data_IF_649686067887
#
_entry.id   IF_649686067887
#
_cell.length_a   1.000
_cell.length_b   1.000
_cell.length_c   1.000
_cell.angle_alpha   90.00
_cell.angle_beta   90.00
_cell.angle_gamma   90.00
#
_symmetry.space_group_name_H-M   'P 1'
#
loop_
_entity.id
_entity.type
_entity.pdbx_description
1 polymer ?
#
# COMPACT_ATOMS: atom_id res chain seq x y z
N UNK A 1 -12.00 -12.59 7.00
CA UNK A 1 -13.46 -12.42 6.92
C UNK A 1 -14.10 -11.03 6.70
N UNK A 2 -15.13 -10.74 5.49
CA UNK A 2 -15.21 -9.16 5.90
C UNK A 2 -15.82 -9.07 6.87
N UNK A 3 -15.64 -7.53 7.54
CA UNK A 3 -16.07 -6.97 8.99
C UNK A 3 -17.76 -7.34 8.36
N UNK A 4 -17.89 -7.98 9.63
CA UNK A 4 -19.88 -8.07 9.99
C UNK A 4 -20.21 -7.18 9.01
N UNK A 5 -21.34 -7.64 8.53
CA UNK A 5 -21.86 -6.01 8.04
C UNK A 5 -22.83 -5.76 8.91
N UNK A 6 -22.72 -4.05 8.73
CA UNK A 6 -23.62 -3.48 9.99
C UNK A 6 -25.23 -4.00 10.00
N UNK A 7 -25.52 -4.22 11.53
CA UNK A 7 -26.36 -4.75 11.90
C UNK A 7 -27.74 -3.77 11.27
N UNK A 8 -28.55 -4.51 10.58
CA UNK A 8 -29.54 -3.43 10.25
C UNK A 8 -30.60 -2.57 11.04
N UNK A 9 -31.07 -1.73 11.21
CA UNK A 9 -31.38 -0.71 12.02
C UNK A 9 -32.89 -1.39 12.39
N UNK A 10 -32.91 -1.45 13.74
CA UNK A 10 -34.40 -1.90 14.18
C UNK A 10 -34.28 -3.90 14.32
N UNK A 11 -33.50 -4.25 14.20
CA UNK A 11 -33.09 -6.12 14.62
C UNK A 11 -33.23 -5.58 16.29
N UNK A 12 -34.07 -6.87 17.00
CA UNK A 12 -34.35 -7.20 18.07
C UNK A 12 -32.71 -7.09 18.59
N UNK A 13 -32.18 -6.24 20.21
CA UNK A 13 -31.35 -6.64 20.89
C UNK A 13 -31.50 -8.20 21.60
N UNK A 14 -30.15 -8.56 21.48
CA UNK A 14 -30.41 -10.36 22.34
C UNK A 14 -31.00 -9.83 23.56
N UNK A 15 -31.26 -11.22 24.25
CA UNK A 15 -32.06 -11.42 25.38
C UNK A 15 -30.95 -10.97 26.65
N UNK A 16 -31.58 -10.28 27.42
CA UNK A 16 -30.48 -9.90 28.29
C UNK A 16 -29.52 -8.63 27.94
N UNK A 17 -29.59 -8.28 27.03
CA UNK A 17 -29.12 -6.38 26.74
C UNK A 17 -29.80 -5.53 27.70
N UNK A 18 -29.25 -4.50 28.26
CA UNK A 18 -29.41 -3.35 28.90
C UNK A 18 -30.46 -2.54 28.12
N UNK A 19 -31.75 -1.83 29.15
CA UNK A 19 -32.43 -1.22 28.05
C UNK A 19 -31.27 0.32 27.75
N UNK A 20 -31.67 0.02 26.67
CA UNK A 20 -31.28 1.03 25.23
C UNK A 20 -31.85 2.33 25.71
N UNK A 21 -31.69 4.17 25.66
CA UNK A 21 -32.67 4.89 25.72
C UNK A 21 -32.53 5.57 24.14
N UNK A 22 -34.01 4.74 23.18
CA UNK A 22 -33.71 4.98 22.16
C UNK A 22 -33.58 6.60 21.64
N UNK A 23 -33.51 7.41 22.76
CA UNK A 23 -33.68 8.92 22.50
C UNK A 23 -32.06 9.57 22.28
N UNK A 24 -31.64 8.56 22.87
CA UNK A 24 -29.91 8.92 23.11
C UNK A 24 -28.90 8.50 22.20
N UNK A 25 -28.28 9.27 21.27
CA UNK A 25 -27.09 8.68 20.30
C UNK A 25 -26.63 8.42 20.76
N UNK A 26 -25.92 6.66 20.40
CA UNK A 26 -24.82 6.00 20.67
C UNK A 26 -24.27 6.38 20.87
N UNK A 27 -23.12 5.99 22.24
CA UNK A 27 -21.45 6.99 22.65
C UNK A 27 -20.56 6.74 21.14
N UNK A 28 -19.99 7.25 21.23
CA UNK A 28 -18.56 7.47 19.90
C UNK A 28 -17.57 6.27 20.71
N UNK A 29 -16.52 5.85 20.15
CA UNK A 29 -15.81 5.48 20.20
C UNK A 29 -14.87 6.23 21.35
N UNK A 30 -14.48 7.53 21.17
CA UNK A 30 -14.14 8.18 22.22
C UNK A 30 -14.29 8.24 23.57
N UNK A 31 -15.70 8.77 23.25
CA UNK A 31 -16.77 8.89 24.21
C UNK A 31 -16.59 7.08 25.56
N UNK A 32 -17.13 6.23 25.03
CA UNK A 32 -16.83 4.69 25.01
C UNK A 32 -14.96 4.68 25.60
N UNK A 33 -13.89 5.01 24.90
CA UNK A 33 -12.73 5.00 25.31
C UNK A 33 -12.61 5.50 26.12
N UNK A 34 -13.30 6.66 27.04
CA UNK A 34 -12.94 7.48 27.83
C UNK A 34 -13.73 7.13 29.14
N UNK A 35 -14.86 6.16 28.94
CA UNK A 35 -15.73 6.04 30.17
C UNK A 35 -14.86 5.04 30.81
N UNK A 36 -13.94 3.82 29.59
CA UNK A 36 -13.57 2.83 30.13
C UNK A 36 -12.28 3.21 31.15
N UNK A 37 -11.73 4.00 30.10
CA UNK A 37 -10.03 4.65 31.13
C UNK A 37 -10.79 4.79 32.54
N UNK A 38 -11.86 5.98 32.50
CA UNK A 38 -12.11 6.22 33.83
C UNK A 38 -12.65 5.24 34.80
N UNK A 39 -12.78 4.25 34.49
CA UNK A 39 -12.91 2.89 34.92
C UNK A 39 -12.18 2.08 35.97
N UNK A 40 -12.09 2.24 37.58
CA UNK A 40 -10.56 1.97 38.47
C UNK A 40 -10.99 -0.04 38.79
N UNK A 41 -9.49 0.00 38.22
CA UNK A 41 -9.27 -1.67 37.95
C UNK A 41 -9.55 -2.64 36.68
N UNK A 42 -10.32 -1.30 35.86
CA UNK A 42 -10.73 -2.69 34.14
C UNK A 42 -9.75 -2.68 33.79
N UNK A 43 -8.86 -2.25 33.79
CA UNK A 43 -7.22 -3.44 33.44
C UNK A 43 -6.73 -4.93 34.03
N UNK A 44 -7.15 -4.32 35.51
CA UNK A 44 -6.64 -5.84 35.96
C UNK A 44 -7.89 -7.22 35.90
N UNK A 45 -9.17 -6.36 36.19
CA UNK A 45 -9.92 -7.60 36.40
C UNK A 45 -10.06 -8.52 34.86
N UNK A 46 -9.95 -9.74 35.50
CA UNK A 46 -9.95 -11.02 34.96
C UNK A 46 -11.15 -10.51 33.72
N UNK A 47 -10.92 -10.96 32.26
CA UNK A 47 -12.08 -10.91 31.67
C UNK A 47 -12.43 -12.14 30.77
N UNK A 48 -13.20 -12.60 30.36
CA UNK A 48 -13.67 -13.82 29.16
C UNK A 48 -12.67 -13.30 27.73
N UNK A 49 -12.47 -14.12 26.90
CA UNK A 49 -11.81 -13.76 25.81
C UNK A 49 -12.55 -12.97 24.98
N UNK A 50 -13.86 -13.32 24.83
CA UNK A 50 -14.79 -12.02 23.78
C UNK A 50 -14.62 -10.63 24.17
N UNK A 51 -14.63 -10.58 25.59
CA UNK A 51 -14.38 -8.69 26.46
C UNK A 51 -13.03 -8.67 26.04
N UNK A 52 -12.13 -9.06 26.02
CA UNK A 52 -10.69 -8.78 26.15
C UNK A 52 -10.32 -8.66 24.23
N UNK A 53 -10.70 -9.62 23.83
CA UNK A 53 -10.91 -9.54 22.34
C UNK A 53 -11.16 -8.01 22.36
N UNK A 54 -12.74 -8.03 22.49
CA UNK A 54 -13.15 -7.06 21.74
C UNK A 54 -12.76 -5.16 22.57
N UNK A 55 -12.02 -5.18 23.71
CA UNK A 55 -11.28 -4.07 24.59
C UNK A 55 -10.03 -3.99 23.45
N UNK A 56 -9.38 -4.90 23.12
CA UNK A 56 -8.32 -5.17 22.49
C UNK A 56 -8.70 -4.61 20.75
N UNK A 57 -9.50 -4.57 20.29
CA UNK A 57 -9.70 -4.05 19.22
C UNK A 57 -9.94 -2.86 18.89
N UNK A 58 -11.12 -2.59 19.97
CA UNK A 58 -11.61 -0.89 20.29
C UNK A 58 -10.59 -0.17 20.52
N UNK A 59 -9.47 -0.36 21.04
CA UNK A 59 -7.66 0.52 21.46
C UNK A 59 -7.07 0.26 20.14
N UNK A 60 -6.97 -0.73 19.70
CA UNK A 60 -5.70 -0.88 18.23
C UNK A 60 -6.37 -0.12 17.23
N UNK A 61 -7.81 -0.33 16.80
CA UNK A 61 -7.99 0.73 15.52
C UNK A 61 -8.36 2.26 15.87
N UNK A 62 -8.21 2.72 17.11
CA UNK A 62 -8.35 3.65 17.53
C UNK A 62 -6.41 4.41 17.31
N UNK A 63 -5.95 3.54 17.38
CA UNK A 63 -4.13 4.37 17.60
C UNK A 63 -3.54 3.95 19.12
N UNK A 64 -4.48 3.52 20.14
CA UNK A 64 -4.33 2.86 21.47
C UNK A 64 -3.38 2.10 21.34
N UNK A 65 -2.18 1.24 20.91
CA UNK A 65 -1.57 0.22 20.64
C UNK A 65 -0.94 -0.22 22.27
N UNK A 66 -0.32 0.57 22.76
CA UNK A 66 -0.09 0.05 24.35
C UNK A 66 -1.34 -0.45 25.02
N UNK A 67 -2.28 -0.28 25.09
CA UNK A 67 -3.27 -0.20 25.73
C UNK A 67 -3.85 -1.64 24.94
N UNK A 68 -4.27 -1.37 23.90
CA UNK A 68 -4.58 -2.72 22.96
C UNK A 68 -3.70 -4.08 23.34
N UNK A 69 -2.65 -3.64 23.21
CA UNK A 69 -1.40 -4.45 23.76
C UNK A 69 -1.69 -5.22 25.06
N UNK A 70 -2.38 -5.00 25.78
CA UNK A 70 -2.82 -5.35 27.30
C UNK A 70 -3.88 -6.02 27.46
N UNK A 71 -5.29 -5.63 26.66
CA UNK A 71 -6.24 -6.78 26.30
C UNK A 71 -5.79 -7.49 25.22
N UNK A 72 -5.24 -7.74 24.33
CA UNK A 72 -5.16 -8.44 23.55
C UNK A 72 -4.37 -9.58 24.18
N UNK A 73 -3.01 -9.52 25.00
CA UNK A 73 -2.53 -9.90 26.04
C UNK A 73 -3.57 -11.22 26.89
N UNK A 74 -4.84 -10.31 27.22
CA UNK A 74 -5.39 -10.66 28.40
C UNK A 74 -6.32 -11.96 27.21
N UNK A 75 -6.91 -11.96 26.31
CA UNK A 75 -7.39 -12.62 25.38
C UNK A 75 -6.35 -13.54 24.71
N UNK A 76 -5.18 -13.37 24.69
CA UNK A 76 -4.50 -14.87 23.89
C UNK A 76 -4.58 -15.70 24.98
N UNK A 77 -4.45 -14.97 26.66
CA UNK A 77 -3.93 -16.02 27.54
C UNK A 77 -5.18 -16.94 27.69
N UNK A 78 -6.57 -16.30 27.71
CA UNK A 78 -7.69 -17.22 27.45
C UNK A 78 -7.58 -18.16 26.12
N UNK A 79 -7.14 -17.91 25.38
CA UNK A 79 -7.48 -19.13 24.21
C UNK A 79 -5.28 -19.81 23.62
N UNK A 80 -4.98 -20.12 25.13
CA UNK A 80 -3.58 -20.31 24.68
C UNK A 80 -3.97 -22.26 25.66
N UNK A 81 -5.28 -22.50 26.15
CA UNK A 81 -5.85 -23.77 26.62
C UNK A 81 -6.40 -24.77 25.32
N UNK A 82 -6.78 -24.36 24.09
CA UNK A 82 -7.24 -24.02 22.80
C UNK A 82 -6.41 -24.21 22.29
N UNK A 83 -5.14 -23.10 22.27
CA UNK A 83 -4.28 -23.91 21.46
C UNK A 83 -3.11 -24.91 21.60
N UNK A 84 -3.15 -24.99 23.08
CA UNK A 84 -1.92 -26.04 23.45
C UNK A 84 -2.88 -27.54 23.03
N UNK A 85 -4.05 -27.86 23.06
CA UNK A 85 -5.04 -28.60 23.27
C UNK A 85 -4.79 -29.38 21.32
N UNK A 86 -5.16 -28.30 20.73
CA UNK A 86 -4.62 -28.11 18.99
C UNK A 86 -3.57 -28.21 18.68
N UNK A 87 -2.25 -28.29 19.18
CA UNK A 87 -0.86 -28.15 18.68
C UNK A 87 -1.38 -30.01 19.12
N UNK A 88 -1.35 -30.27 20.37
CA UNK A 88 -1.22 -31.88 21.15
C UNK A 88 -1.96 -32.94 19.91
N UNK A 89 -3.43 -32.37 19.72
CA UNK A 89 -3.98 -33.38 19.01
C UNK A 89 -3.02 -33.52 17.37
N UNK A 90 -2.60 -31.99 16.63
CA UNK A 90 -2.02 -32.13 15.50
C UNK A 90 -1.04 -32.89 15.75
N UNK A 91 -0.29 -33.01 16.71
CA UNK A 91 1.21 -33.81 16.58
C UNK A 91 0.63 -35.34 17.03
N UNK A 92 -0.52 -35.72 17.93
CA UNK A 92 -1.02 -36.89 17.62
C UNK A 92 -1.62 -37.50 16.45
N UNK A 93 -1.98 -37.12 15.43
CA UNK A 93 -3.18 -37.49 14.36
C UNK A 93 -1.79 -36.95 13.05
N UNK A 94 -0.46 -36.52 13.18
CA UNK A 94 0.74 -36.53 12.24
C UNK A 94 0.80 -35.87 11.18
N UNK A 95 0.66 -36.53 9.97
CA UNK A 95 0.34 -35.99 8.76
C UNK A 95 -1.07 -35.85 7.87
N UNK A 96 -2.03 -36.57 8.85
CA UNK A 96 -3.04 -37.00 8.68
C UNK A 96 -3.87 -35.52 8.48
N UNK A 97 -5.17 -35.38 7.59
CA UNK A 97 -5.71 -34.10 7.04
C UNK A 97 -6.56 -33.95 8.29
N UNK A 98 -6.79 -32.77 9.04
CA UNK A 98 -7.49 -32.07 10.43
C UNK A 98 -9.16 -32.49 9.36
N UNK A 99 -9.68 -33.03 9.64
CA UNK A 99 -11.24 -32.61 8.65
C UNK A 99 -11.90 -31.37 9.36
N UNK A 100 -13.42 -30.95 8.51
CA UNK A 100 -13.36 -29.52 8.65
C UNK A 100 -14.22 -29.87 9.85
N UNK A 101 -14.46 -28.70 10.43
CA UNK A 101 -15.40 -28.64 11.80
C UNK A 101 -17.07 -28.99 11.73
N UNK A 102 -17.60 -29.36 10.29
CA UNK A 102 -18.98 -29.93 10.35
C UNK A 102 -18.51 -31.61 9.73
N UNK A 103 -17.53 -31.79 9.05
CA UNK A 103 -17.16 -32.98 9.07
C UNK A 103 -16.81 -33.84 10.38
N UNK A 104 -15.81 -32.80 11.71
CA UNK A 104 -15.90 -33.30 12.97
C UNK A 104 -17.28 -33.47 13.94
N UNK A 105 -18.43 -33.04 13.21
CA UNK A 105 -19.57 -32.84 14.10
C UNK A 105 -18.86 -31.87 15.44
N UNK A 106 -18.36 -30.75 15.52
CA UNK A 106 -18.10 -29.54 16.59
C UNK A 106 -19.26 -29.06 16.87
N UNK A 107 -20.64 -28.97 16.23
CA UNK A 107 -21.66 -27.96 16.76
C UNK A 107 -21.51 -26.72 17.02
N UNK A 108 -20.59 -26.37 16.98
CA UNK A 108 -20.38 -24.78 17.17
C UNK A 108 -21.38 -23.70 16.55
N UNK A 109 -22.01 -23.00 17.37
CA UNK A 109 -23.14 -21.83 17.40
C UNK A 109 -22.35 -20.76 17.28
N UNK A 110 -22.88 -19.15 16.41
CA UNK A 110 -22.49 -18.07 16.41
C UNK A 110 -22.39 -17.83 17.57
N UNK A 111 -21.04 -16.78 18.15
CA UNK A 111 -21.21 -16.40 19.53
C UNK A 111 -21.16 -17.59 20.73
N UNK A 112 -20.93 -18.25 20.25
CA UNK A 112 -20.49 -19.19 21.76
C UNK A 112 -18.81 -19.09 22.24
N UNK A 113 -18.90 -19.00 23.31
CA UNK A 113 -17.52 -18.69 24.29
C UNK A 113 -16.81 -20.04 23.72
N UNK A 114 -15.66 -19.03 24.19
CA UNK A 114 -14.14 -20.12 23.54
C UNK A 114 -14.02 -21.29 24.37
N UNK A 115 -14.12 -20.82 25.98
CA UNK A 115 -14.18 -21.99 27.07
C UNK A 115 -15.19 -22.72 26.23
N UNK A 116 -16.50 -22.73 26.21
CA UNK A 116 -17.55 -23.73 25.98
C UNK A 116 -16.82 -24.55 24.71
N UNK A 117 -16.41 -23.77 23.39
CA UNK A 117 -15.93 -24.66 22.16
C UNK A 117 -14.51 -25.58 22.41
N UNK A 118 -13.63 -25.04 23.52
CA UNK A 118 -12.20 -25.63 24.21
C UNK A 118 -12.72 -26.99 24.76
N UNK A 119 -13.99 -26.72 25.61
CA UNK A 119 -14.49 -27.93 26.23
C UNK A 119 -15.32 -29.34 25.27
N UNK A 120 -15.87 -28.53 24.41
CA UNK A 120 -15.84 -29.77 23.29
C UNK A 120 -14.76 -30.68 22.63
N UNK A 121 -13.86 -29.68 22.37
CA UNK A 121 -12.44 -30.15 21.91
C UNK A 121 -11.47 -30.80 22.90
N UNK A 122 -11.80 -30.91 24.07
CA UNK A 122 -11.37 -31.50 25.12
C UNK A 122 -11.95 -32.87 25.29
N UNK A 123 -13.76 -32.55 25.57
CA UNK A 123 -14.05 -34.08 25.50
C UNK A 123 -13.27 -35.11 24.58
N UNK A 124 -13.07 -34.39 23.09
CA UNK A 124 -13.06 -35.65 21.96
C UNK A 124 -11.14 -36.00 22.32
N UNK A 125 -10.35 -34.90 22.60
CA UNK A 125 -8.89 -35.46 22.82
C UNK A 125 -9.25 -36.40 24.15
N UNK A 126 -9.84 -36.28 25.04
CA UNK A 126 -10.13 -37.65 26.29
C UNK A 126 -10.26 -38.54 25.43
N UNK A 127 -11.34 -38.85 24.39
CA UNK A 127 -12.21 -40.28 24.16
C UNK A 127 -10.95 -40.94 23.27
N UNK A 128 -10.29 -40.06 22.68
CA UNK A 128 -8.92 -40.58 21.77
C UNK A 128 -9.06 -40.08 20.57
N UNK A 129 -10.46 -39.40 20.20
CA UNK A 129 -10.79 -39.06 18.45
C UNK A 129 -9.64 -37.58 19.02
N UNK A 130 -8.43 -37.66 18.24
CA UNK A 130 -7.70 -36.68 18.00
C UNK A 130 -7.72 -35.88 17.13
N UNK A 131 -8.47 -36.61 15.71
CA UNK A 131 -9.07 -36.09 14.56
C UNK A 131 -9.91 -34.69 14.63
N UNK A 132 -10.87 -35.17 15.70
CA UNK A 132 -12.10 -34.45 16.02
C UNK A 132 -11.84 -33.51 17.02
N UNK A 133 -10.72 -33.58 18.14
CA UNK A 133 -10.14 -32.98 18.77
C UNK A 133 -9.19 -31.71 17.91
N UNK A 134 -8.39 -31.83 17.25
CA UNK A 134 -7.70 -31.33 16.32
C UNK A 134 -9.06 -30.31 15.44
N UNK A 135 -9.76 -30.96 14.80
CA UNK A 135 -10.59 -30.27 13.83
C UNK A 135 -11.13 -28.77 15.12
N UNK A 136 -12.10 -29.68 16.05
CA UNK A 136 -12.86 -28.70 17.33
C UNK A 136 -11.90 -27.85 17.50
N UNK A 137 -11.20 -27.98 18.17
CA UNK A 137 -9.82 -26.86 18.68
C UNK A 137 -9.42 -25.98 17.94
N UNK A 138 -9.01 -26.37 16.67
CA UNK A 138 -8.87 -25.43 15.47
C UNK A 138 -9.83 -24.12 15.41
N UNK A 139 -11.37 -24.95 14.94
CA UNK A 139 -12.48 -23.57 14.77
C UNK A 139 -12.61 -23.01 15.74
N UNK A 140 -12.41 -23.51 17.12
CA UNK A 140 -12.41 -22.79 18.26
C UNK A 140 -11.31 -21.59 18.49
N UNK A 141 -10.14 -21.59 17.95
CA UNK A 141 -9.10 -20.44 17.35
C UNK A 141 -9.16 -19.72 16.72
N UNK A 142 -10.55 -19.80 16.06
CA UNK A 142 -10.72 -18.88 14.48
C UNK A 142 -10.16 -17.64 14.76
N UNK A 143 -11.41 -16.79 15.80
CA UNK A 143 -10.99 -15.47 16.47
C UNK A 143 -9.97 -15.35 17.23
N UNK A 144 -9.30 -16.08 17.87
CA UNK A 144 -7.76 -15.62 18.31
C UNK A 144 -6.84 -15.48 17.62
N UNK A 145 -6.61 -16.54 16.50
CA UNK A 145 -5.91 -16.16 15.15
C UNK A 145 -5.82 -14.38 14.71
N UNK A 146 -7.28 -14.18 14.58
CA UNK A 146 -6.69 -12.23 14.26
C UNK A 146 -7.01 -11.90 15.09
N UNK A 147 -6.77 -12.33 16.84
CA UNK A 147 -6.42 -11.24 17.79
C UNK A 147 -4.64 -11.38 18.32
N UNK A 148 -4.08 -12.36 18.14
CA UNK A 148 -2.59 -12.83 17.77
C UNK A 148 -2.38 -12.19 16.59
N UNK A 149 -3.00 -11.68 15.44
CA UNK A 149 -2.69 -11.19 14.07
C UNK A 149 -2.40 -9.55 14.63
N UNK A 150 -3.55 -8.93 15.15
CA UNK A 150 -3.58 -7.43 15.78
C UNK A 150 -3.14 -7.51 16.61
N UNK A 151 -2.18 -8.00 17.77
CA UNK A 151 -1.35 -8.02 18.71
C UNK A 151 -0.01 -8.14 18.09
N UNK A 152 0.38 -9.14 17.27
CA UNK A 152 1.43 -8.50 15.74
C UNK A 152 1.39 -7.52 15.45
N UNK A 153 0.41 -7.06 15.31
CA UNK A 153 0.77 -5.66 14.20
C UNK A 153 0.58 -4.36 15.58
N UNK A 154 -0.09 -4.08 16.80
CA UNK A 154 0.49 -3.26 17.71
C UNK A 154 1.53 -3.79 17.83
N UNK A 155 2.36 -4.71 18.33
CA UNK A 155 3.85 -4.64 18.61
C UNK A 155 4.85 -4.13 17.11
N UNK A 156 4.17 -4.09 16.17
CA UNK A 156 5.23 -3.78 15.23
C UNK A 156 5.03 -2.35 15.30
N UNK A 157 3.91 -1.74 15.41
CA UNK A 157 3.70 -0.34 15.28
C UNK A 157 4.05 0.47 16.79
N UNK A 158 4.44 -0.84 17.79
CA UNK A 158 5.17 -0.44 19.11
C UNK A 158 6.71 0.05 18.52
N UNK A 159 7.07 -0.62 17.80
CA UNK A 159 8.54 -1.03 17.33
C UNK A 159 9.37 -2.31 17.74
N UNK A 160 8.20 -3.12 18.59
CA UNK A 160 8.65 -4.59 18.90
C UNK A 160 8.53 -5.29 18.15
N UNK A 161 9.59 -5.43 17.26
CA UNK A 161 9.02 -6.11 16.10
C UNK A 161 9.57 -8.09 16.49
N UNK A 162 10.51 -8.13 17.32
CA UNK A 162 11.26 -9.29 18.20
C UNK A 162 9.96 -9.71 18.06
N UNK A 163 8.82 -9.28 19.38
CA UNK A 163 7.73 -10.31 19.57
C UNK A 163 6.83 -9.78 18.81
N UNK A 164 6.63 -9.04 17.76
CA UNK A 164 5.87 -9.24 16.49
C UNK A 164 5.81 -10.37 16.31
N UNK A 165 7.41 -10.75 15.33
CA UNK A 165 7.41 -12.21 14.55
C UNK A 165 6.93 -13.13 15.19
N UNK A 166 6.88 -13.68 16.73
CA UNK A 166 6.33 -14.06 17.16
C UNK A 166 5.08 -14.39 17.28
N UNK A 167 4.41 -13.42 17.24
CA UNK A 167 2.72 -13.23 17.16
C UNK A 167 2.46 -13.55 15.77
N UNK A 168 2.82 -13.22 14.67
CA UNK A 168 2.77 -13.67 13.28
C UNK A 168 3.08 -15.03 13.30
N UNK A 169 4.29 -15.56 13.84
CA UNK A 169 4.39 -17.22 14.03
C UNK A 169 3.53 -18.25 14.93
N UNK A 170 3.11 -17.77 15.82
CA UNK A 170 1.90 -18.16 16.93
C UNK A 170 0.80 -18.53 16.03
N UNK A 171 0.57 -17.66 15.13
CA UNK A 171 -0.84 -17.97 14.01
C UNK A 171 -0.48 -19.00 13.01
N UNK A 172 0.56 -18.79 12.52
CA UNK A 172 1.21 -19.95 11.18
C UNK A 172 1.45 -21.06 11.96
N UNK A 173 1.74 -21.47 13.08
CA UNK A 173 1.86 -22.89 13.97
C UNK A 173 0.29 -23.57 13.98
N UNK A 174 -0.65 -22.88 14.09
CA UNK A 174 -1.97 -23.54 13.91
C UNK A 174 -2.62 -23.29 12.06
N UNK A 175 -2.32 -22.32 11.43
CA UNK A 175 -3.08 -22.25 10.40
C UNK A 175 -1.58 -21.65 9.45
N UNK A 176 -1.41 -22.92 8.92
CA UNK A 176 0.01 -22.20 7.81
C UNK A 176 -0.06 -21.27 6.66
N UNK A 177 -1.63 -21.28 6.11
CA UNK A 177 -1.76 -20.21 5.10
C UNK A 177 -2.85 -19.32 5.24
N UNK A 178 -2.49 -18.90 6.79
CA UNK A 178 -3.68 -17.49 7.37
C UNK A 178 -2.74 -16.29 6.28
N UNK A 179 -3.43 -15.93 5.54
CA UNK A 179 -3.31 -14.86 4.21
C UNK A 179 -1.96 -13.72 5.34
N UNK A 180 -3.21 -12.48 6.07
CA UNK A 180 -2.84 -11.92 6.85
C UNK A 180 -1.10 -12.24 7.53
N UNK A 181 -0.67 -13.27 8.29
CA UNK A 181 0.28 -13.52 9.25
C UNK A 181 1.34 -14.06 8.32
N UNK A 182 0.96 -14.85 7.00
CA UNK A 182 1.96 -14.96 6.32
C UNK A 182 2.60 -13.40 5.69
N UNK A 183 2.00 -12.51 5.22
CA UNK A 183 2.15 -11.56 4.56
C UNK A 183 3.21 -10.40 5.79
N UNK A 184 2.47 -10.62 6.86
CA UNK A 184 3.42 -9.65 8.01
C UNK A 184 4.54 -10.48 8.50
N UNK A 185 4.62 -11.79 8.99
CA UNK A 185 5.63 -11.77 9.29
C UNK A 185 6.74 -11.94 8.01
N UNK A 186 6.54 -12.60 6.83
CA UNK A 186 7.29 -12.52 5.75
C UNK A 186 7.94 -11.29 5.84
N UNK A 187 7.09 -10.31 5.46
CA UNK A 187 7.43 -8.82 5.39
C UNK A 187 8.49 -8.46 6.40
N UNK A 188 7.96 -8.83 7.44
CA UNK A 188 8.84 -8.46 8.51
C UNK A 188 9.86 -9.02 9.06
N UNK A 189 10.16 -10.14 8.47
CA UNK A 189 11.72 -11.22 8.30
C UNK A 189 13.15 -10.16 7.27
N UNK A 190 11.66 -10.11 6.22
CA UNK A 190 12.93 -9.52 5.02
C UNK A 190 13.18 -7.71 5.52
N UNK A 191 12.42 -7.18 6.02
CA UNK A 191 12.82 -5.66 7.23
C UNK A 191 13.84 -6.41 8.17
N UNK A 192 13.61 -6.91 9.01
CA UNK A 192 14.61 -6.89 10.30
C UNK A 192 15.28 -7.94 10.46
N UNK A 193 15.48 -9.03 9.52
CA UNK A 193 16.45 -9.83 8.89
C UNK A 193 17.14 -9.68 8.03
N UNK A 194 17.04 -8.85 7.44
CA UNK A 194 17.84 -8.67 5.69
C UNK A 194 19.16 -9.27 5.51
N UNK A 195 19.90 -9.64 6.99
CA UNK A 195 20.99 -10.22 6.76
C UNK A 195 21.02 -11.56 6.52
N UNK A 196 20.48 -11.90 7.31
CA UNK A 196 20.48 -13.77 7.69
C UNK A 196 19.36 -13.90 6.16
N UNK A 197 20.25 -14.96 5.82
CA UNK A 197 19.90 -15.58 4.53
C UNK A 197 18.71 -16.78 5.32
N UNK A 198 18.67 -17.61 6.41
CA UNK A 198 18.11 -18.46 6.29
C UNK A 198 16.59 -17.47 6.49
N UNK A 199 16.57 -16.55 6.99
CA UNK A 199 15.05 -15.59 7.55
C UNK A 199 14.70 -15.28 6.22
N UNK A 200 15.35 -14.80 5.68
CA UNK A 200 15.57 -14.20 4.10
C UNK A 200 14.57 -15.29 2.82
N UNK A 201 15.36 -16.88 3.24
CA UNK A 201 14.79 -18.01 2.56
C UNK A 201 13.08 -17.69 3.15
N UNK A 202 12.67 -18.46 4.24
CA UNK A 202 11.87 -18.18 5.52
C UNK A 202 10.63 -17.14 4.86
N UNK A 203 11.47 -15.72 4.67
CA UNK A 203 9.98 -14.51 4.41
C UNK A 203 10.14 -14.52 3.02
N UNK A 204 10.53 -15.54 2.11
CA UNK A 204 10.14 -15.58 0.50
C UNK A 204 8.98 -16.93 0.52
N UNK A 205 9.20 -17.99 1.59
CA UNK A 205 8.74 -19.23 1.34
C UNK A 205 7.10 -18.75 1.88
N UNK A 206 6.84 -18.03 3.07
CA UNK A 206 5.51 -17.33 3.21
C UNK A 206 5.32 -16.85 2.13
N UNK A 207 5.50 -16.02 1.52
CA UNK A 207 5.13 -15.10 0.14
C UNK A 207 4.74 -16.07 -0.99
N UNK A 208 5.33 -17.12 -1.44
CA UNK A 208 5.54 -17.60 -1.90
C UNK A 208 4.24 -19.03 -1.85
N UNK A 209 4.02 -19.06 -0.58
CA UNK A 209 2.63 -19.70 0.19
C UNK A 209 1.75 -18.88 0.03
N UNK A 210 1.65 -17.53 0.68
CA UNK A 210 0.37 -16.74 0.41
C UNK A 210 -0.14 -16.43 -0.96
N UNK A 211 0.77 -16.37 -1.99
CA UNK A 211 0.54 -16.52 -3.38
C UNK A 211 0.19 -17.85 -3.76
N UNK A 212 -0.07 -18.53 -3.34
CA UNK A 212 -0.17 -20.32 -4.12
C UNK A 212 -1.54 -20.40 -3.23
N UNK A 213 -1.84 -20.13 -2.08
CA UNK A 213 -3.23 -20.38 -1.27
C UNK A 213 -3.98 -19.15 -1.56
N UNK A 214 -3.64 -18.02 -1.77
CA UNK A 214 -4.42 -16.56 -1.56
C UNK A 214 -4.29 -16.39 -3.09
N UNK A 215 -4.06 -16.40 -4.60
CA UNK A 215 -3.90 -16.13 -5.78
C UNK A 215 -5.16 -14.93 -6.11
N UNK A 216 -6.24 -14.58 -5.43
CA UNK A 216 -6.84 -13.40 -5.94
C UNK A 216 -6.80 -12.07 -4.75
N UNK A 217 -5.60 -12.37 -3.73
CA UNK A 217 -5.56 -11.52 -2.55
C UNK A 217 -5.31 -10.19 -3.27
N UNK A 218 -5.81 -9.36 -2.80
CA UNK A 218 -5.38 -8.13 -2.83
C UNK A 218 -3.86 -7.42 -2.58
N UNK A 219 -3.00 -8.75 -1.94
CA UNK A 219 -1.91 -8.57 -1.23
C UNK A 219 -0.77 -9.51 -2.36
N UNK A 220 -1.53 -10.36 -3.60
CA UNK A 220 -0.79 -11.47 -3.86
C UNK A 220 -0.27 -10.62 -4.97
N UNK A 221 -0.18 -9.63 -6.04
CA UNK A 221 1.03 -9.21 -6.89
C UNK A 221 2.26 -8.91 -5.66
N UNK A 222 2.06 -8.03 -4.71
CA UNK A 222 2.89 -7.73 -4.10
C UNK A 222 3.55 -8.56 -3.43
N UNK A 223 3.10 -9.78 -2.98
CA UNK A 223 3.51 -10.59 -2.61
C UNK A 223 4.48 -11.39 -3.39
N UNK A 224 4.22 -11.39 -4.54
CA UNK A 224 4.83 -11.89 -5.87
C UNK A 224 6.32 -11.17 -5.73
N UNK A 225 5.99 -9.59 -5.88
CA UNK A 225 7.00 -8.71 -6.43
C UNK A 225 8.58 -8.98 -5.44
N UNK A 226 8.19 -9.08 -4.05
CA UNK A 226 8.89 -9.13 -2.49
C UNK A 226 9.29 -10.39 -2.63
N UNK A 227 8.90 -11.55 -2.88
CA UNK A 227 9.38 -13.02 -3.02
C UNK A 227 10.65 -13.00 -4.40
N UNK A 228 10.30 -12.45 -5.31
CA UNK A 228 11.42 -12.13 -6.49
C UNK A 228 12.56 -11.03 -5.79
N UNK A 229 12.15 -10.10 -5.03
CA UNK A 229 13.01 -9.44 -4.34
C UNK A 229 13.82 -9.50 -3.53
N UNK A 230 13.34 -10.89 -2.50
CA UNK A 230 14.27 -11.89 -1.60
C UNK A 230 14.94 -12.47 -2.59
N UNK A 231 15.01 -13.18 -3.53
CA UNK A 231 15.36 -14.29 -4.33
C UNK A 231 16.86 -13.70 -5.04
N UNK A 232 16.82 -12.26 -5.34
CA UNK A 232 17.64 -11.50 -5.69
C UNK A 232 18.87 -11.10 -4.27
N UNK A 233 18.11 -10.86 -3.42
CA UNK A 233 18.76 -10.17 -1.78
C UNK A 233 19.32 -11.54 -1.67
N UNK A 234 19.09 -12.97 -1.37
CA UNK A 234 19.54 -14.05 -0.96
C UNK A 234 20.54 -14.58 -2.30
N UNK A 235 20.32 -14.04 -3.68
CA UNK A 235 21.72 -14.04 -4.47
C UNK A 235 22.66 -12.74 -4.44
N UNK A 236 22.23 -12.04 -3.91
CA UNK A 236 23.33 -11.41 -3.78
C UNK A 236 24.04 -11.55 -2.23
N UNK A 237 23.84 -12.24 -1.30
CA UNK A 237 24.29 -13.30 -0.01
C UNK A 237 23.74 -11.98 0.75
N UNK A 238 22.75 -11.26 0.78
CA UNK A 238 22.43 -10.05 2.09
C UNK A 238 21.49 -8.74 1.22
N UNK A 239 20.56 -8.05 2.35
CA UNK A 239 20.23 -6.72 1.39
C UNK A 239 21.21 -5.86 1.24
N UNK A 240 22.13 -6.03 2.27
CA UNK A 240 23.76 -4.85 2.00
C UNK A 240 23.82 -4.80 0.62
N UNK A 241 24.20 -6.01 0.47
CA UNK A 241 24.90 -6.75 -0.79
C UNK A 241 24.53 -6.33 -1.99
N UNK A 242 22.78 -6.68 -1.53
CA UNK A 242 21.88 -6.30 -3.13
C UNK A 242 21.68 -4.78 -3.35
N UNK A 243 21.76 -4.24 -2.33
CA UNK A 243 21.12 -2.61 -2.67
C UNK A 243 22.49 -2.23 -2.94
N UNK A 244 23.84 -2.40 -2.64
CA UNK A 244 25.28 -2.07 -3.13
C UNK A 244 25.25 -2.33 -4.39
N UNK A 245 24.58 -3.60 -5.15
CA UNK A 245 24.84 -4.31 -6.78
C UNK A 245 23.89 -3.04 -7.32
N UNK A 246 22.19 -3.07 -6.62
CA UNK A 246 21.42 -2.30 -7.20
C UNK A 246 21.96 -0.85 -7.59
N UNK A 247 22.58 0.23 -6.45
CA UNK A 247 23.43 1.40 -6.61
C UNK A 247 24.39 1.30 -8.01
N UNK A 248 24.95 -0.27 -7.84
CA UNK A 248 26.07 -0.04 -8.88
C UNK A 248 25.21 -0.02 -10.70
N UNK A 249 24.63 -0.65 -10.38
CA UNK A 249 24.03 -1.15 -11.71
C UNK A 249 23.37 0.36 -12.19
N UNK A 250 22.56 0.98 -10.65
CA UNK A 250 21.69 2.35 -11.29
C UNK A 250 23.08 3.06 -12.04
N UNK A 251 24.64 3.03 -11.39
CA UNK A 251 25.62 3.73 -11.95
C UNK A 251 25.78 3.52 -13.14
N UNK A 252 26.50 2.12 -13.47
CA UNK A 252 26.47 1.60 -14.76
C UNK A 252 25.49 2.25 -15.85
N UNK A 253 24.13 1.68 -15.63
CA UNK A 253 22.74 2.53 -16.69
C UNK A 253 22.82 4.01 -16.48
N UNK A 254 23.25 4.71 -15.82
CA UNK A 254 23.54 5.73 -15.84
C UNK A 254 24.63 6.15 -16.55
N UNK A 255 25.74 5.70 -16.49
CA UNK A 255 27.00 6.12 -17.25
C UNK A 255 26.87 5.69 -18.93
N UNK A 256 26.34 4.21 -19.16
CA UNK A 256 25.67 4.19 -20.34
C UNK A 256 24.93 4.78 -21.03
N UNK A 257 23.54 5.67 -20.12
CA UNK A 257 22.65 6.46 -21.04
C UNK A 257 23.58 8.03 -21.06
N UNK A 258 24.53 7.80 -20.43
CA UNK A 258 25.48 9.39 -20.84
C UNK A 258 26.59 9.13 -21.83
N UNK A 259 26.97 8.30 -22.07
CA UNK A 259 27.94 7.41 -22.72
C UNK A 259 26.74 7.49 -24.47
N UNK A 260 25.74 6.91 -24.52
CA UNK A 260 24.56 6.50 -25.32
C UNK A 260 24.09 7.71 -25.24
N UNK A 261 24.09 8.83 -24.72
CA UNK A 261 23.57 10.22 -25.12
C UNK A 261 24.68 11.31 -25.84
N UNK A 262 26.07 10.83 -25.49
CA UNK A 262 27.36 11.42 -26.00
C UNK A 262 27.45 11.10 -27.33
N UNK A 263 26.46 9.76 -28.01
CA UNK A 263 27.02 8.91 -28.86
C UNK A 263 26.01 9.18 -30.14
N UNK A 264 24.65 10.00 -30.01
CA UNK A 264 23.52 10.82 -30.21
C UNK A 264 23.70 12.04 -30.89
N UNK A 265 23.59 12.02 -31.89
CA UNK A 265 23.76 13.26 -32.55
C UNK A 265 22.29 14.09 -31.82
N UNK A 266 22.89 15.46 -31.31
CA UNK A 266 22.10 16.32 -30.69
C UNK A 266 20.22 16.71 -31.12
N UNK A 267 20.08 16.31 -32.09
CA UNK A 267 18.73 16.34 -32.99
C UNK A 267 17.91 15.65 -32.62
N UNK A 268 17.95 13.88 -32.53
CA UNK A 268 17.01 13.22 -32.30
C UNK A 268 16.21 13.30 -30.95
N UNK A 269 14.68 13.08 -31.35
CA UNK A 269 14.39 12.90 -30.41
C UNK A 269 14.18 11.47 -29.72
N UNK A 270 14.83 11.39 -27.78
CA UNK A 270 14.74 9.50 -28.04
C UNK A 270 13.65 9.52 -27.57
N UNK A 271 13.30 7.99 -28.21
CA UNK A 271 12.61 7.43 -27.92
C UNK A 271 12.70 6.59 -26.48
N UNK A 272 11.28 7.28 -25.75
CA UNK A 272 11.08 6.14 -24.46
C UNK A 272 11.01 4.75 -24.36
N UNK A 273 11.90 3.88 -24.07
CA UNK A 273 12.36 2.58 -23.61
C UNK A 273 11.08 1.95 -23.59
N UNK A 274 10.55 0.94 -23.65
CA UNK A 274 9.75 -0.08 -22.13
C UNK A 274 9.87 0.12 -20.59
N UNK A 275 11.44 0.03 -20.57
CA UNK A 275 12.03 -0.36 -19.52
C UNK A 275 12.06 1.39 -18.76
N UNK A 276 12.21 2.52 -19.12
CA UNK A 276 11.77 3.44 -18.71
C UNK A 276 10.73 4.12 -18.42
N UNK A 277 9.52 4.15 -19.32
CA UNK A 277 8.33 4.14 -19.26
C UNK A 277 7.78 3.59 -17.89
N UNK A 278 8.03 2.26 -17.60
CA UNK A 278 8.42 0.77 -16.33
C UNK A 278 9.16 2.33 -15.03
N UNK A 279 9.98 2.50 -15.40
CA UNK A 279 10.87 2.81 -14.36
C UNK A 279 10.20 4.51 -14.01
N UNK A 280 9.92 5.10 -14.83
CA UNK A 280 9.20 6.26 -14.19
C UNK A 280 7.42 5.95 -13.24
N UNK A 281 6.88 4.89 -14.56
CA UNK A 281 5.74 4.40 -13.43
C UNK A 281 5.76 3.95 -12.57
N UNK A 282 6.83 3.88 -11.88
CA UNK A 282 7.36 2.79 -10.18
C UNK A 282 8.19 3.90 -9.50
N UNK A 283 8.63 4.90 -10.16
CA UNK A 283 9.00 6.15 -9.29
C UNK A 283 8.03 6.63 -8.35
N UNK A 284 8.39 6.57 -7.13
CA UNK A 284 7.34 7.19 -5.90
C UNK A 284 7.71 8.82 -6.20
N UNK A 285 6.18 9.05 -5.84
CA UNK A 285 5.83 10.45 -6.25
C UNK A 285 6.01 11.38 -4.93
N UNK A 286 7.61 11.53 -4.67
CA UNK A 286 7.47 12.19 -3.40
C UNK A 286 7.60 14.13 -3.27
N UNK A 287 7.44 14.41 -2.77
CA UNK A 287 7.38 16.22 -2.37
C UNK A 287 8.72 16.91 -2.86
N UNK A 288 10.04 16.43 -2.89
CA UNK A 288 11.45 16.70 -3.54
C UNK A 288 11.10 16.40 -5.02
N UNK A 289 10.72 15.38 -5.57
CA UNK A 289 10.63 15.39 -6.94
C UNK A 289 9.74 16.03 -7.67
N UNK A 290 8.68 16.35 -7.04
CA UNK A 290 7.33 17.26 -7.47
C UNK A 290 7.98 18.32 -7.47
N UNK A 291 8.85 19.34 -6.30
CA UNK A 291 9.04 19.98 -6.53
C UNK A 291 10.27 20.54 -7.81
N UNK A 292 11.01 19.31 -8.03
CA UNK A 292 12.31 19.64 -8.83
C UNK A 292 11.56 19.82 -10.25
N UNK A 293 10.11 18.99 -10.09
CA UNK A 293 9.63 18.75 -11.69
C UNK A 293 9.28 19.96 -12.30
N UNK A 294 8.75 21.09 -10.89
CA UNK A 294 7.84 22.47 -11.20
C UNK A 294 9.03 23.33 -11.43
N UNK A 295 10.10 23.21 -10.37
CA UNK A 295 11.38 23.72 -10.79
C UNK A 295 12.11 23.84 -12.26
N UNK A 296 11.61 22.40 -12.90
CA UNK A 296 12.06 21.89 -14.80
C UNK A 296 11.14 22.89 -15.31
N UNK A 297 9.93 22.73 -14.91
CA UNK A 297 8.66 23.57 -15.56
C UNK A 297 9.05 25.42 -15.93
N UNK A 298 9.16 25.47 -14.73
CA UNK A 298 9.69 27.48 -14.53
C UNK A 298 10.96 27.36 -15.26
N UNK A 299 12.39 26.92 -14.99
CA UNK A 299 13.27 27.26 -15.95
C UNK A 299 13.50 26.85 -17.64
N UNK A 300 12.45 25.97 -17.76
CA UNK A 300 11.67 25.65 -19.26
C UNK A 300 11.40 27.05 -19.90
N UNK A 301 10.40 27.51 -19.18
CA UNK A 301 10.01 28.66 -19.61
C UNK A 301 10.95 29.87 -19.60
N UNK A 302 11.87 30.07 -19.05
CA UNK A 302 12.86 31.12 -18.81
C UNK A 302 13.47 30.86 -19.72
N UNK A 303 14.13 29.68 -20.25
CA UNK A 303 14.62 29.58 -21.46
C UNK A 303 13.98 30.02 -22.71
N UNK A 304 12.68 29.72 -22.88
CA UNK A 304 11.50 29.91 -24.13
C UNK A 304 11.87 31.19 -23.77
N UNK A 305 11.03 32.44 -22.79
CA UNK A 305 11.72 33.89 -22.64
C UNK A 305 12.58 34.28 -23.58
N UNK A 306 14.14 33.55 -23.55
CA UNK A 306 15.30 33.86 -24.40
C UNK A 306 15.53 33.45 -25.22
N UNK A 307 14.82 32.83 -26.04
CA UNK A 307 15.00 32.24 -27.05
C UNK A 307 15.80 30.87 -27.25
N UNK A 308 15.77 30.41 -26.16
CA UNK A 308 16.65 29.43 -26.32
C UNK A 308 16.24 28.04 -26.05
N UNK A 309 15.61 27.64 -27.00
CA UNK A 309 14.38 26.85 -27.11
C UNK A 309 15.12 25.20 -26.93
N UNK A 310 16.37 24.79 -27.30
CA UNK A 310 16.79 23.87 -27.34
C UNK A 310 17.13 23.36 -25.58
N UNK A 311 17.38 24.20 -25.04
CA UNK A 311 17.43 24.27 -23.48
C UNK A 311 16.10 24.11 -23.03
N UNK A 312 15.24 24.92 -23.30
CA UNK A 312 13.89 24.66 -22.68
C UNK A 312 12.89 23.50 -23.44
N UNK A 313 13.51 22.95 -24.31
CA UNK A 313 13.17 21.51 -24.88
C UNK A 313 13.40 20.40 -23.95
N UNK A 314 14.60 20.87 -23.72
CA UNK A 314 15.77 19.95 -22.50
C UNK A 314 15.01 19.71 -21.35
N UNK A 315 14.53 20.84 -20.85
CA UNK A 315 13.68 20.98 -19.49
C UNK A 315 12.10 20.07 -19.70
N UNK A 316 11.85 20.28 -20.29
CA UNK A 316 9.88 20.24 -20.56
C UNK A 316 10.55 18.16 -21.03
N UNK A 317 11.33 17.56 -21.73
CA UNK A 317 10.83 16.17 -21.95
C UNK A 317 11.81 15.44 -20.55
N UNK A 318 12.60 16.27 -19.45
CA UNK A 318 12.36 15.29 -18.03
C UNK A 318 11.15 15.20 -17.44
N UNK A 319 9.90 16.63 -17.56
CA UNK A 319 9.05 16.49 -17.25
C UNK A 319 7.54 15.63 -17.33
N UNK A 320 7.49 15.60 -18.83
CA UNK A 320 6.75 15.17 -19.34
C UNK A 320 6.27 13.66 -19.34
N UNK A 321 7.23 13.00 -19.12
CA UNK A 321 7.04 11.35 -18.35
C UNK A 321 6.37 11.16 -17.29
N UNK A 322 7.17 11.87 -16.18
CA UNK A 322 6.48 12.51 -15.34
C UNK A 322 5.41 12.89 -14.74
N UNK A 323 5.02 13.95 -15.36
CA UNK A 323 3.73 13.88 -15.89
C UNK A 323 3.12 14.79 -16.72
N UNK A 324 2.65 13.12 -17.33
CA UNK A 324 1.88 13.13 -18.67
C UNK A 324 0.79 13.97 -19.04
N UNK A 325 0.42 14.38 -17.74
CA UNK A 325 -1.23 15.58 -17.90
C UNK A 325 -0.95 17.11 -17.36
N UNK A 326 0.82 17.35 -17.44
CA UNK A 326 1.08 18.61 -17.17
C UNK A 326 1.42 19.39 -18.52
N UNK A 327 -0.09 20.30 -18.91
CA UNK A 327 -0.42 21.03 -19.88
C UNK A 327 0.22 22.10 -19.86
N UNK A 328 1.13 22.75 -19.00
CA UNK A 328 1.95 24.09 -18.49
C UNK A 328 3.62 22.99 -19.57
N UNK A 329 4.20 22.20 -19.36
CA UNK A 329 5.37 21.37 -19.59
C UNK A 329 5.01 20.85 -21.04
N UNK A 330 3.78 20.27 -21.68
CA UNK A 330 3.47 19.79 -22.99
C UNK A 330 3.27 21.38 -23.91
N UNK A 331 2.71 22.23 -23.60
CA UNK A 331 2.73 23.48 -24.51
C UNK A 331 3.79 24.29 -24.65
N UNK A 332 4.55 24.19 -23.47
CA UNK A 332 6.39 24.58 -23.45
C UNK A 332 7.30 23.67 -24.90
N UNK A 333 7.03 22.46 -24.27
CA UNK A 333 8.03 21.28 -25.35
C UNK A 333 7.02 21.87 -27.01
N UNK A 334 5.96 21.67 -27.40
CA UNK A 334 5.71 22.00 -28.44
C UNK A 334 5.96 23.29 -29.07
N UNK A 335 5.83 24.68 -28.19
CA UNK A 335 6.41 26.10 -28.49
C UNK A 335 8.29 25.60 -28.28
N UNK A 336 8.92 25.24 -27.89
CA UNK A 336 10.29 24.99 -28.24
C UNK A 336 10.57 24.07 -29.67
N UNK A 337 9.77 23.17 -30.13
CA UNK A 337 10.31 22.34 -31.45
C UNK A 337 9.68 22.83 -32.29
N UNK A 338 8.22 23.93 -32.11
CA UNK A 338 8.16 24.85 -33.04
C UNK A 338 9.17 25.70 -33.37
N UNK A 339 9.93 26.65 -32.29
CA UNK A 339 10.76 27.78 -32.48
C UNK A 339 11.82 26.87 -32.96
N UNK A 340 12.30 25.50 -32.88
CA UNK A 340 13.63 25.48 -33.40
C UNK A 340 13.40 24.71 -35.21
N UNK A 341 11.71 24.58 -35.35
CA UNK A 341 11.76 24.31 -36.61
C UNK A 341 11.99 22.94 -37.02
N UNK A 342 11.72 21.93 -35.88
CA UNK A 342 12.24 20.67 -35.73
C UNK A 342 10.89 19.97 -36.47
N UNK A 343 10.85 18.87 -37.57
CA UNK A 343 9.95 18.08 -38.24
C UNK A 343 8.83 17.44 -37.12
N UNK A 344 8.68 17.40 -36.15
CA UNK A 344 7.94 16.74 -35.38
C UNK A 344 7.06 17.90 -34.42
N UNK A 345 7.37 18.85 -34.24
CA UNK A 345 6.82 20.16 -34.05
C UNK A 345 5.52 20.48 -34.29
N UNK A 346 5.19 20.27 -35.55
CA UNK A 346 3.64 20.49 -36.16
C UNK A 346 2.31 19.15 -35.40
N UNK A 347 3.43 18.38 -35.31
CA UNK A 347 2.66 16.90 -34.70
C UNK A 347 2.56 17.44 -33.20
N UNK A 348 3.56 17.90 -32.51
CA UNK A 348 3.29 17.85 -30.80
C UNK A 348 2.79 19.18 -30.54
N UNK A 349 2.51 20.15 -31.31
CA UNK A 349 1.78 21.56 -31.12
C UNK A 349 0.47 20.92 -31.23
N UNK A 350 -0.26 20.14 -32.29
CA UNK A 350 -1.34 19.77 -32.34
C UNK A 350 -1.91 18.78 -31.00
N UNK A 351 -1.42 18.00 -30.76
CA UNK A 351 -1.50 17.71 -29.30
C UNK A 351 -1.50 18.11 -28.36
N UNK A 352 -0.78 19.31 -28.14
CA UNK A 352 -0.87 20.22 -27.40
C UNK A 352 -1.81 21.13 -27.34
N UNK A 353 -2.94 21.14 -28.74
CA UNK A 353 -3.76 21.94 -29.02
C UNK A 353 -4.82 21.34 -28.41
N UNK A 354 -5.14 19.96 -28.80
CA UNK A 354 -6.16 18.79 -28.65
C UNK A 354 -6.51 18.76 -27.25
N UNK A 355 -4.91 18.77 -26.56
CA UNK A 355 -5.17 18.34 -24.89
C UNK A 355 -5.51 19.16 -23.79
N UNK A 356 -4.88 20.67 -24.45
CA UNK A 356 -5.43 21.51 -23.34
C UNK A 356 -4.70 23.01 -24.28
N UNK A 357 -5.58 23.80 -25.15
CA UNK A 357 -5.04 24.93 -25.44
C UNK A 357 -5.23 25.72 -25.00
N UNK A 358 -5.68 25.85 -23.49
CA UNK A 358 -6.08 26.76 -22.40
C UNK A 358 -4.39 27.21 -21.86
N UNK A 359 -3.72 25.93 -21.66
CA UNK A 359 -1.95 26.20 -21.00
C UNK A 359 -1.40 26.74 -21.95
N UNK A 360 -1.93 26.52 -23.83
CA UNK A 360 -1.12 27.44 -24.91
C UNK A 360 -1.33 28.66 -24.53
N UNK A 361 -2.33 29.07 -24.11
CA UNK A 361 -2.67 30.49 -24.16
C UNK A 361 -1.98 31.27 -22.69
N UNK A 362 -2.00 30.30 -21.82
CA UNK A 362 -1.31 30.80 -20.74
C UNK A 362 0.12 30.42 -21.10
N UNK A 363 0.63 29.75 -21.69
CA UNK A 363 2.58 30.03 -21.61
C UNK A 363 2.71 31.52 -22.35
N UNK A 364 1.55 31.41 -23.35
CA UNK A 364 1.63 32.72 -23.93
C UNK A 364 2.08 34.16 -22.68
N UNK A 365 0.83 34.04 -21.98
CA UNK A 365 0.80 35.08 -20.84
C UNK A 365 1.89 35.08 -19.82
N UNK A 366 2.40 34.13 -19.78
CA UNK A 366 3.71 33.60 -19.08
C UNK A 366 4.87 34.31 -19.55
N UNK A 367 5.21 34.07 -20.90
CA UNK A 367 6.13 34.27 -22.44
C UNK A 367 6.22 36.34 -21.79
N UNK A 368 5.25 36.46 -22.09
CA UNK A 368 4.61 37.98 -21.96
C UNK A 368 5.38 38.74 -20.62
N UNK A 369 4.87 37.91 -19.50
CA UNK A 369 5.13 38.31 -17.92
C UNK A 369 6.60 38.20 -17.93
N UNK A 370 7.27 37.73 -18.72
CA UNK A 370 8.80 37.74 -18.37
C UNK A 370 9.47 38.37 -19.42
N UNK A 371 8.51 39.25 -19.85
CA UNK A 371 9.42 39.84 -21.37
C UNK A 371 9.75 39.81 -22.52
N UNK A 372 9.21 38.48 -22.80
CA UNK A 372 9.37 38.35 -24.47
C UNK A 372 7.45 38.64 -25.05
N UNK A 373 7.61 39.66 -25.53
CA UNK A 373 6.49 40.11 -25.99
C UNK A 373 6.03 39.50 -27.32
N UNK A 374 7.41 39.17 -28.46
CA UNK A 374 7.27 39.08 -29.63
C UNK A 374 7.22 37.17 -29.48
N UNK A 375 7.80 36.70 -28.57
CA UNK A 375 7.24 34.98 -28.74
C UNK A 375 6.02 34.73 -28.14
N UNK A 376 5.79 35.90 -26.73
CA UNK A 376 3.81 35.50 -26.92
C UNK A 376 3.11 35.67 -27.58
N UNK A 377 3.15 37.24 -28.88
CA UNK A 377 2.58 37.33 -29.95
C UNK A 377 2.49 35.88 -31.17
N UNK A 378 3.97 35.77 -31.68
CA UNK A 378 3.75 34.49 -32.34
C UNK A 378 2.89 33.21 -31.80
N UNK A 379 3.35 33.26 -30.28
CA UNK A 379 1.83 32.21 -29.79
C UNK A 379 0.63 32.64 -30.10
N UNK A 380 0.63 33.27 -29.24
CA UNK A 380 -0.94 32.98 -29.50
C UNK A 380 -1.50 33.33 -31.26
N UNK A 381 -0.73 33.98 -32.05
CA UNK A 381 -1.11 34.17 -33.50
C UNK A 381 -1.11 32.91 -33.91
N UNK A 382 -0.02 32.04 -33.49
CA UNK A 382 -0.40 30.14 -33.94
C UNK A 382 -1.41 29.60 -33.62
N UNK A 383 -1.70 29.83 -32.21
CA UNK A 383 -3.09 29.36 -31.28
C UNK A 383 -4.16 30.16 -31.99
N UNK A 384 -4.45 31.27 -32.14
CA UNK A 384 -5.14 31.44 -33.34
C UNK A 384 -5.79 30.95 -34.51
N UNK A 385 -4.28 30.94 -35.21
CA UNK A 385 -4.70 30.52 -36.63
C UNK A 385 -5.07 28.97 -36.74
N UNK A 386 -4.52 27.72 -35.80
CA UNK A 386 -4.53 26.58 -35.86
C UNK A 386 -5.87 26.47 -35.05
N UNK A 387 -6.60 27.08 -34.42
CA UNK A 387 -8.06 26.65 -33.20
C UNK A 387 -8.91 27.76 -33.72
N UNK A 388 -9.39 28.02 -35.07
CA UNK A 388 -10.04 29.10 -35.01
C UNK A 388 -11.44 29.23 -34.35
N UNK A 389 -12.33 28.38 -33.52
CA UNK A 389 -13.10 28.60 -32.84
C UNK A 389 -12.53 28.21 -31.17
N UNK A 390 -11.85 28.95 -31.33
CA UNK A 390 -11.32 28.65 -29.29
C UNK A 390 -12.18 29.38 -28.49
N UNK A 391 -12.53 28.83 -27.51
CA UNK A 391 -13.04 29.55 -26.53
C UNK A 391 -12.86 30.58 -26.30
N UNK A 392 -11.62 31.30 -25.69
CA UNK A 392 -11.63 32.58 -25.20
C UNK A 392 -10.95 33.43 -26.71
N UNK A 393 -11.60 33.41 -27.74
CA UNK A 393 -11.04 33.94 -28.80
C UNK A 393 -11.34 35.61 -28.80
N UNK A 394 -11.89 36.03 -28.11
CA UNK A 394 -12.19 37.60 -27.96
C UNK A 394 -11.13 37.99 -26.73
N UNK A 395 -10.41 37.54 -26.02
CA UNK A 395 -9.23 37.63 -24.69
C UNK A 395 -7.76 37.60 -25.93
N UNK A 396 -8.32 35.86 -26.17
CA UNK A 396 -6.93 36.17 -26.89
C UNK A 396 -6.89 37.28 -28.42
N UNK A 397 -8.09 38.12 -29.43
CA UNK A 397 -8.07 38.90 -29.71
C UNK A 397 -7.32 40.36 -29.45
N UNK A 398 -7.90 40.53 -28.33
CA UNK A 398 -7.57 41.74 -27.69
C UNK A 398 -6.21 41.80 -27.02
N UNK A 399 -5.63 40.51 -26.93
CA UNK A 399 -3.74 39.87 -26.56
C UNK A 399 -3.15 40.83 -27.82
N UNK A 400 -3.45 40.17 -28.83
CA UNK A 400 -2.68 40.43 -30.19
C UNK A 400 -3.07 41.87 -30.96
N UNK A 401 -4.25 42.78 -30.10
CA UNK A 401 -4.26 43.36 -30.57
C UNK A 401 -3.09 44.83 -29.71
N UNK A 402 -2.22 44.67 -28.96
CA UNK A 402 -1.40 45.14 -28.07
C UNK A 402 0.05 44.73 -28.26
#
# INVERSE_FOLDING_TARGET
MPAGSPVAPGTPLPSGHPTVDTNKLPPSAEELMKQLDSSEGLREREKTFEIASSLGRLYYMNGRNAEALSYLGQAQAKADGARSLFLASRKKLGKAAIPTPEAANCGFTPGQPLDAMEAVAQARAKSGDAAGAAACAGAALSPALDVDVLRGNALYLGGDSANALKAYARVLEVEPRHEEALYAHSSLLFETKGEDLQALKSAREGFDALVTSHPESQRAAMARELSVRIEETVKAGGRQKWLASRAADRKVRLSQSTAQAAALPSDAPRPLSPEMVDAVKNTERTPELEAGLTKLVDEGEEHLARGRYQEALANYTRVVPFQPENGRAKAGMAWALVGLGRPMGARVWSVALESDAGAVEKLGDTLLAKGDAKGAKALWEKLAQDVPNYPNKAALQAKLSQ
#
